data_IF_280930299274
#
_entry.id   IF_280930299274
#
_cell.length_a   1.000
_cell.length_b   1.000
_cell.length_c   1.000
_cell.angle_alpha   90.00
_cell.angle_beta   90.00
_cell.angle_gamma   90.00
#
_symmetry.space_group_name_H-M   'P 1'
#
loop_
_entity.id
_entity.type
_entity.pdbx_description
1 polymer ?
#
# COMPACT_ATOMS: atom_id res chain seq x y z
N UNK A 1 -10.24 0.03 52.51
CA UNK A 1 -8.99 0.60 52.14
C UNK A 1 -7.91 -0.26 52.71
N UNK A 2 -7.97 -1.44 51.10
CA UNK A 2 -6.84 -2.58 50.95
C UNK A 2 -7.19 -3.55 49.88
N UNK A 3 -7.19 -3.01 48.44
CA UNK A 3 -7.36 -3.36 47.38
C UNK A 3 -6.60 -2.99 45.85
N UNK A 4 -5.94 -1.78 46.45
CA UNK A 4 -4.81 -1.22 44.82
C UNK A 4 -3.50 -1.65 45.06
N UNK A 5 -3.16 -2.11 45.98
CA UNK A 5 -1.99 -2.94 45.93
C UNK A 5 -1.71 -4.23 45.75
N UNK A 6 -2.57 -4.95 45.87
CA UNK A 6 -2.77 -6.46 45.59
C UNK A 6 -3.12 -6.99 43.78
N UNK A 7 -4.11 -5.79 43.26
CA UNK A 7 -4.32 -5.98 42.06
C UNK A 7 -3.27 -5.48 41.11
N UNK A 8 -2.57 -4.84 41.20
CA UNK A 8 -1.08 -4.77 40.63
C UNK A 8 0.08 -6.01 41.09
N UNK A 9 0.45 -6.46 41.91
CA UNK A 9 1.10 -7.42 42.44
C UNK A 9 1.06 -8.59 41.49
N UNK A 10 -0.96 -9.29 41.69
CA UNK A 10 -1.54 -9.83 40.87
C UNK A 10 -1.58 -10.21 39.32
N UNK A 11 -1.67 -8.66 38.67
CA UNK A 11 -1.67 -8.59 37.17
C UNK A 11 -0.19 -8.84 36.91
N UNK A 12 1.01 -8.38 37.74
CA UNK A 12 2.74 -9.20 37.43
C UNK A 12 2.98 -10.11 37.10
N UNK A 13 2.30 -10.59 38.47
CA UNK A 13 2.47 -12.28 38.33
C UNK A 13 1.76 -12.81 36.88
N UNK A 14 0.64 -12.44 36.86
CA UNK A 14 -0.49 -12.80 35.45
C UNK A 14 0.48 -12.54 33.70
N UNK A 15 1.23 -11.23 33.86
CA UNK A 15 1.78 -10.89 33.25
C UNK A 15 3.51 -11.71 32.80
N UNK A 16 4.24 -12.46 33.94
CA UNK A 16 5.47 -13.06 33.80
C UNK A 16 5.12 -14.29 34.04
N UNK A 17 4.10 -15.11 34.41
CA UNK A 17 3.76 -16.56 33.97
C UNK A 17 3.28 -16.45 32.65
N UNK A 18 2.02 -15.03 32.10
CA UNK A 18 1.81 -15.77 30.52
C UNK A 18 2.90 -15.41 29.54
N UNK A 19 3.94 -14.60 30.05
CA UNK A 19 5.34 -14.54 29.19
C UNK A 19 5.96 -15.65 29.28
N UNK A 20 6.25 -16.37 30.17
CA UNK A 20 7.13 -17.53 30.28
C UNK A 20 6.12 -18.76 29.46
N UNK A 21 4.95 -18.68 29.73
CA UNK A 21 4.30 -19.70 28.85
C UNK A 21 4.32 -19.70 27.22
N UNK A 22 4.33 -18.02 26.71
CA UNK A 22 4.36 -17.85 25.71
C UNK A 22 5.65 -18.24 24.80
N UNK A 23 6.53 -17.82 25.35
CA UNK A 23 8.11 -17.87 25.34
C UNK A 23 8.11 -19.88 24.88
N UNK A 24 7.83 -20.06 25.93
CA UNK A 24 8.37 -21.53 25.81
C UNK A 24 7.22 -22.82 24.70
N UNK A 25 6.07 -22.07 24.86
CA UNK A 25 5.67 -22.60 23.18
C UNK A 25 5.75 -22.13 21.61
N UNK A 26 6.12 -20.41 21.84
CA UNK A 26 7.01 -20.10 20.94
C UNK A 26 8.13 -20.97 20.68
N UNK A 27 9.12 -21.18 21.11
CA UNK A 27 10.24 -21.46 20.85
C UNK A 27 10.14 -23.25 20.86
N UNK A 28 9.58 -24.09 21.24
CA UNK A 28 8.94 -24.80 20.71
C UNK A 28 8.26 -25.24 19.34
N UNK A 29 7.34 -24.48 19.05
CA UNK A 29 6.53 -24.35 17.92
C UNK A 29 7.31 -23.51 16.38
N UNK A 30 7.92 -22.94 16.98
CA UNK A 30 9.02 -22.23 15.68
C UNK A 30 10.23 -23.36 15.96
N UNK A 31 11.04 -23.92 16.64
CA UNK A 31 11.95 -24.86 16.30
C UNK A 31 11.49 -26.09 15.55
N UNK A 32 10.27 -26.64 15.60
CA UNK A 32 9.50 -27.67 14.62
C UNK A 32 9.05 -27.18 13.29
N UNK A 33 8.92 -25.68 12.79
CA UNK A 33 8.35 -25.17 11.32
C UNK A 33 9.45 -24.90 10.85
N UNK A 34 9.04 -25.74 9.53
CA UNK A 34 9.77 -25.75 8.24
C UNK A 34 10.46 -24.13 8.23
N UNK A 35 9.45 -23.10 8.23
CA UNK A 35 10.37 -21.94 8.11
C UNK A 35 9.77 -20.95 9.34
N UNK A 36 10.70 -20.47 10.40
CA UNK A 36 10.83 -20.43 11.20
C UNK A 36 10.52 -19.14 11.09
N UNK A 37 10.06 -18.10 12.30
CA UNK A 37 9.72 -16.60 12.53
C UNK A 37 10.96 -15.94 13.41
N UNK A 38 11.57 -15.28 12.82
CA UNK A 38 12.35 -14.46 13.45
C UNK A 38 12.26 -14.00 14.42
N UNK A 39 13.90 -13.34 15.12
CA UNK A 39 13.35 -12.63 16.29
C UNK A 39 12.21 -11.65 17.13
N UNK A 40 12.36 -10.56 15.91
CA UNK A 40 11.31 -9.28 15.64
C UNK A 40 9.87 -10.52 15.83
N UNK A 41 9.65 -10.81 14.68
CA UNK A 41 8.23 -11.92 14.97
C UNK A 41 7.77 -12.55 16.29
N UNK A 42 8.73 -12.69 17.19
CA UNK A 42 8.67 -13.56 18.64
C UNK A 42 8.26 -12.55 19.47
N UNK A 43 9.08 -11.36 19.17
CA UNK A 43 8.70 -10.44 20.23
C UNK A 43 7.35 -9.57 19.85
N UNK A 44 6.88 -9.10 18.59
CA UNK A 44 5.75 -8.77 18.43
C UNK A 44 4.69 -9.98 19.07
N UNK A 45 4.55 -11.26 18.72
CA UNK A 45 3.69 -12.09 19.80
C UNK A 45 3.82 -11.91 21.37
N UNK A 46 4.70 -12.14 21.49
CA UNK A 46 4.93 -11.64 23.24
C UNK A 46 4.28 -10.48 23.57
N UNK A 47 4.42 -9.33 22.62
CA UNK A 47 3.25 -7.66 23.35
C UNK A 47 1.95 -8.42 22.76
N UNK A 48 1.49 -8.76 22.38
CA UNK A 48 0.29 -9.37 22.11
C UNK A 48 -0.17 -9.79 22.78
N UNK A 49 0.64 -10.91 23.54
CA UNK A 49 -0.05 -11.91 24.60
C UNK A 49 -0.20 -10.83 25.97
N UNK A 50 0.96 -10.07 26.08
CA UNK A 50 1.15 -8.84 27.36
C UNK A 50 -0.19 -8.35 27.08
N UNK A 51 -0.61 -7.78 26.03
CA UNK A 51 -2.08 -6.84 25.71
C UNK A 51 -3.21 -7.95 25.99
N UNK A 52 -2.80 -8.98 25.70
CA UNK A 52 -4.20 -10.06 25.52
C UNK A 52 -4.38 -10.31 26.97
N UNK A 53 -3.46 -10.29 27.81
CA UNK A 53 -3.60 -10.89 29.42
C UNK A 53 -3.95 -9.81 30.07
N UNK A 54 -3.93 -8.52 29.65
CA UNK A 54 -4.42 -7.04 30.35
C UNK A 54 -6.20 -7.45 29.96
N UNK A 55 -6.18 -7.66 29.21
CA UNK A 55 -7.60 -8.13 28.73
C UNK A 55 -8.32 -9.05 29.66
N UNK A 56 -7.71 -9.96 29.83
CA UNK A 56 -8.08 -11.20 30.47
C UNK A 56 -8.91 -11.04 31.86
N UNK A 57 -10.81 -11.37 31.81
CA UNK A 57 -11.19 -11.69 33.05
C UNK A 57 -11.53 -13.05 33.81
N UNK A 58 -10.76 -12.81 34.77
CA UNK A 58 -11.15 -14.36 35.57
C UNK A 58 -12.75 -14.50 35.70
N UNK A 59 -13.21 -15.76 35.34
CA UNK A 59 -14.70 -15.57 35.61
C UNK A 59 -14.73 -15.78 37.63
N UNK A 60 -16.11 -15.34 38.02
CA UNK A 60 -15.97 -15.27 39.84
C UNK A 60 -16.01 -16.30 40.07
N UNK A 61 -16.73 -17.68 39.79
CA UNK A 61 -16.25 -18.98 40.04
C UNK A 61 -14.87 -19.65 40.19
N UNK A 62 -13.99 -19.08 39.75
CA UNK A 62 -12.54 -19.81 39.23
C UNK A 62 -11.76 -19.29 40.14
N UNK A 63 -10.94 -19.72 41.25
CA UNK A 63 -9.83 -19.35 42.13
C UNK A 63 -8.37 -19.91 41.39
N UNK A 64 -8.54 -21.12 40.46
CA UNK A 64 -7.43 -21.36 39.89
C UNK A 64 -7.09 -21.01 38.38
N UNK A 65 -6.58 -19.72 38.57
CA UNK A 65 -6.23 -18.62 37.05
C UNK A 65 -5.36 -19.63 36.20
N UNK A 66 -4.44 -20.51 36.86
CA UNK A 66 -3.52 -20.47 35.97
C UNK A 66 -3.76 -21.10 34.80
N UNK A 67 -4.47 -22.02 35.10
CA UNK A 67 -4.80 -23.37 33.96
C UNK A 67 -5.79 -22.64 32.61
N UNK A 68 -6.19 -21.68 33.62
CA UNK A 68 -7.24 -20.88 32.03
C UNK A 68 -6.37 -19.91 31.05
N UNK A 69 -5.18 -19.20 31.99
CA UNK A 69 -4.77 -18.69 31.61
C UNK A 69 -3.75 -18.96 30.55
N UNK A 70 -3.03 -20.12 30.51
CA UNK A 70 -2.53 -21.26 29.74
C UNK A 70 -3.19 -21.60 28.35
N UNK A 71 -4.25 -21.70 28.52
CA UNK A 71 -5.35 -21.87 27.56
C UNK A 71 -5.51 -20.35 26.84
N UNK A 72 -5.62 -19.25 26.81
CA UNK A 72 -5.96 -18.46 27.16
C UNK A 72 -4.48 -18.06 26.19
N UNK A 73 -3.60 -17.38 27.30
CA UNK A 73 -2.35 -17.48 26.21
C UNK A 73 -1.88 -18.23 25.04
N UNK A 74 -2.21 -19.78 25.19
CA UNK A 74 -1.79 -20.28 24.06
C UNK A 74 -2.62 -20.01 22.83
N UNK A 75 -3.88 -19.71 22.54
CA UNK A 75 -5.08 -19.70 21.60
C UNK A 75 -4.28 -18.41 21.33
N UNK A 76 -4.26 -17.51 21.89
CA UNK A 76 -3.04 -16.14 21.46
C UNK A 76 -2.49 -16.30 20.91
N UNK A 77 -1.57 -16.67 21.09
CA UNK A 77 -0.16 -17.35 20.47
C UNK A 77 -0.23 -18.16 19.33
N UNK A 78 -1.51 -19.09 19.13
CA UNK A 78 -1.59 -19.68 17.82
C UNK A 78 -2.46 -18.92 16.38
N UNK A 79 -2.89 -18.02 17.00
CA UNK A 79 -3.68 -17.29 16.08
C UNK A 79 -2.73 -16.44 15.60
N UNK A 80 -1.78 -15.30 16.71
CA UNK A 80 -0.61 -14.74 16.28
C UNK A 80 0.52 -15.58 15.70
N UNK A 81 0.88 -15.93 16.09
CA UNK A 81 1.63 -16.95 15.04
C UNK A 81 1.15 -17.38 13.54
N UNK A 82 -0.15 -18.00 13.39
CA UNK A 82 -0.64 -18.50 12.14
C UNK A 82 -0.51 -17.49 11.16
N UNK A 83 -1.11 -15.84 11.86
CA UNK A 83 -1.01 -14.70 11.38
C UNK A 83 0.48 -14.32 10.52
N UNK A 84 1.43 -14.61 11.29
CA UNK A 84 2.73 -14.09 11.04
C UNK A 84 3.69 -14.76 9.82
N UNK A 85 3.40 -16.19 10.50
CA UNK A 85 3.04 -17.07 9.30
C UNK A 85 2.63 -17.35 8.18
N UNK A 86 1.20 -16.39 8.03
CA UNK A 86 0.88 -16.38 6.69
C UNK A 86 1.48 -15.03 5.94
N UNK A 87 1.98 -14.12 6.99
CA UNK A 87 2.55 -13.02 6.12
C UNK A 87 3.46 -13.39 5.81
N UNK A 88 4.23 -13.85 6.23
CA UNK A 88 5.60 -14.56 6.19
C UNK A 88 5.96 -14.85 4.73
N UNK A 89 4.93 -16.31 4.45
CA UNK A 89 4.90 -17.16 3.52
C UNK A 89 4.45 -16.00 2.34
N UNK A 90 3.65 -14.80 2.72
CA UNK A 90 3.49 -14.00 1.48
C UNK A 90 4.66 -13.42 0.90
N UNK A 91 5.07 -12.86 2.26
CA UNK A 91 6.23 -12.08 1.43
C UNK A 91 7.36 -13.16 0.81
N UNK A 92 7.95 -13.95 1.61
CA UNK A 92 8.61 -15.07 1.06
C UNK A 92 7.90 -15.52 -0.64
N UNK A 93 6.36 -15.80 -0.85
CA UNK A 93 5.47 -16.01 -2.13
C UNK A 93 5.82 -14.20 -3.14
N UNK A 94 6.24 -13.45 -2.67
CA UNK A 94 6.12 -12.10 -3.27
C UNK A 94 7.95 -12.40 -3.69
N UNK A 95 8.74 -12.64 -2.63
CA UNK A 95 10.33 -12.83 -3.30
C UNK A 95 10.65 -13.92 -4.38
N UNK A 96 9.46 -14.74 -4.52
CA UNK A 96 9.80 -16.05 -5.58
C UNK A 96 8.85 -15.93 -6.51
N UNK A 97 8.12 -14.61 -7.03
CA UNK A 97 7.75 -14.20 -8.02
C UNK A 97 8.52 -14.68 -9.26
N UNK A 98 8.15 -15.38 -10.00
CA UNK A 98 8.63 -15.79 -11.22
C UNK A 98 9.00 -14.80 -11.85
N UNK A 99 10.01 -14.29 -12.71
CA UNK A 99 10.81 -13.05 -13.77
C UNK A 99 9.25 -12.73 -14.57
N UNK A 100 8.62 -13.39 -14.91
CA UNK A 100 7.03 -13.03 -16.10
C UNK A 100 6.64 -12.51 -15.25
N UNK A 101 6.27 -12.35 -14.02
CA UNK A 101 5.37 -11.62 -13.15
C UNK A 101 6.09 -10.50 -11.88
N UNK A 102 7.31 -10.11 -12.33
CA UNK A 102 7.57 -8.97 -12.10
C UNK A 102 7.05 -7.69 -12.98
N UNK A 103 6.57 -7.14 -12.51
CA UNK A 103 6.62 -5.67 -13.51
C UNK A 103 7.83 -5.93 -14.22
N UNK A 104 7.65 -6.36 -15.54
CA UNK A 104 8.85 -6.50 -16.57
C UNK A 104 9.35 -4.62 -16.45
N UNK A 105 10.68 -5.18 -15.76
CA UNK A 105 11.62 -3.58 -16.17
C UNK A 105 11.80 -3.39 -17.63
N UNK A 106 10.72 -2.60 -17.84
CA UNK A 106 10.92 -2.23 -19.48
C UNK A 106 12.51 -2.20 -19.93
N UNK A 107 12.66 -2.72 -20.54
CA UNK A 107 13.85 -3.35 -21.46
C UNK A 107 13.37 -2.42 -22.37
N UNK A 108 13.62 -1.38 -22.38
CA UNK A 108 13.27 0.01 -23.70
C UNK A 108 13.22 -1.01 -24.58
N UNK A 109 11.92 -1.33 -25.57
CA UNK A 109 11.81 -1.75 -26.45
C UNK A 109 12.84 -1.01 -27.78
N UNK A 110 13.71 -1.67 -28.54
CA UNK A 110 14.94 -0.92 -28.82
C UNK A 110 14.21 -0.92 -30.33
N UNK A 111 13.39 -0.68 -30.39
CA UNK A 111 12.49 -0.72 -31.79
C UNK A 111 10.86 0.30 -31.67
N UNK A 112 10.65 0.86 -30.50
CA UNK A 112 9.44 1.95 -30.68
C UNK A 112 10.53 3.48 -30.48
N UNK A 113 11.01 3.96 -31.04
CA UNK A 113 11.78 5.43 -30.89
C UNK A 113 10.67 6.13 -29.88
N UNK A 114 10.42 6.40 -29.10
CA UNK A 114 10.41 7.07 -27.85
C UNK A 114 9.83 7.94 -28.26
N UNK A 115 10.12 9.16 -29.23
CA UNK A 115 10.06 10.47 -30.19
C UNK A 115 9.03 9.74 -31.31
N UNK A 116 9.16 8.46 -31.94
CA UNK A 116 7.80 8.59 -32.71
C UNK A 116 6.62 8.43 -32.07
N UNK A 117 5.99 7.32 -31.23
CA UNK A 117 5.24 7.51 -30.33
C UNK A 117 4.86 8.74 -29.51
N UNK A 118 5.71 9.61 -28.51
CA UNK A 118 5.49 10.89 -28.92
C UNK A 118 4.83 11.76 -29.48
N UNK A 119 5.31 11.87 -31.12
CA UNK A 119 4.99 12.35 -32.21
C UNK A 119 3.38 12.32 -32.65
N UNK A 120 3.28 10.28 -32.35
CA UNK A 120 1.41 9.77 -32.76
C UNK A 120 0.92 10.52 -32.07
N UNK A 121 0.99 10.67 -30.81
CA UNK A 121 0.15 11.16 -29.39
C UNK A 121 0.00 12.53 -29.42
N UNK A 122 1.18 13.31 -29.56
CA UNK A 122 0.76 14.66 -29.88
C UNK A 122 0.15 15.12 -31.26
N UNK A 123 0.00 13.95 -31.97
CA UNK A 123 -0.81 14.44 -33.18
C UNK A 123 -2.13 14.14 -33.18
N UNK A 124 -2.16 13.02 -32.36
CA UNK A 124 -3.70 12.95 -31.83
C UNK A 124 -4.41 13.92 -30.96
N UNK A 125 -3.51 14.36 -29.85
CA UNK A 125 -4.26 15.54 -29.23
C UNK A 125 -4.27 16.45 -29.89
N UNK A 126 -3.89 17.25 -30.66
CA UNK A 126 -3.52 18.34 -31.85
C UNK A 126 -5.43 18.11 -32.49
N UNK A 127 -5.80 16.90 -33.09
CA UNK A 127 -6.82 16.67 -33.29
C UNK A 127 -8.04 16.65 -32.20
N UNK A 128 -7.73 17.11 -31.17
CA UNK A 128 -8.80 17.23 -30.63
C UNK A 128 -9.23 18.64 -30.34
N UNK A 129 -10.05 19.58 -29.47
CA UNK A 129 -10.49 20.75 -28.69
C UNK A 129 -9.21 21.06 -27.86
N UNK A 130 -8.80 22.10 -27.99
CA UNK A 130 -7.38 22.95 -27.58
C UNK A 130 -7.79 22.69 -26.12
N UNK A 131 -8.70 22.94 -25.60
CA UNK A 131 -9.26 22.33 -23.81
C UNK A 131 -9.04 21.18 -24.09
N UNK A 132 -9.56 20.05 -24.23
CA UNK A 132 -9.30 18.76 -24.04
C UNK A 132 -7.72 18.45 -23.76
N UNK A 133 -6.89 18.85 -25.01
CA UNK A 133 -5.85 18.73 -24.97
C UNK A 133 -4.73 19.31 -24.12
N UNK A 134 -5.28 20.22 -23.59
CA UNK A 134 -4.89 20.70 -22.33
C UNK A 134 -4.69 20.46 -21.31
N UNK A 135 -6.06 20.29 -21.06
CA UNK A 135 -6.34 19.63 -19.69
C UNK A 135 -5.51 18.03 -19.21
N UNK A 136 -5.51 17.78 -20.81
CA UNK A 136 -4.64 16.32 -20.50
C UNK A 136 -3.42 16.27 -20.16
N UNK A 137 -2.79 16.81 -21.04
CA UNK A 137 -1.44 17.23 -20.79
C UNK A 137 -1.06 18.05 -19.35
N UNK A 138 -1.57 18.70 -19.22
CA UNK A 138 -1.08 19.56 -17.59
C UNK A 138 -1.74 18.33 -16.48
N UNK A 139 -2.29 17.13 -16.91
CA UNK A 139 -2.83 16.97 -15.85
C UNK A 139 -1.87 14.94 -15.82
N UNK A 140 -0.78 15.10 -16.66
CA UNK A 140 0.18 14.22 -16.62
C UNK A 140 1.60 14.83 -15.96
N UNK A 141 2.06 14.01 -15.79
CA UNK A 141 3.90 13.84 -14.93
C UNK A 141 4.54 15.08 -16.04
N UNK A 142 5.39 15.73 -14.79
CA UNK A 142 6.20 16.88 -15.76
C UNK A 142 6.87 16.81 -17.10
N UNK A 143 7.85 15.58 -17.10
CA UNK A 143 8.90 15.31 -18.16
C UNK A 143 7.87 14.62 -19.66
N UNK A 144 6.59 14.35 -19.11
CA UNK A 144 5.73 14.21 -20.19
C UNK A 144 4.99 15.06 -20.56
N UNK A 145 4.33 15.92 -19.80
CA UNK A 145 3.89 17.23 -20.33
C UNK A 145 4.77 18.10 -20.97
N UNK A 146 6.00 18.16 -20.97
CA UNK A 146 7.34 18.84 -21.51
C UNK A 146 7.51 18.19 -22.48
N UNK A 147 7.61 16.62 -22.62
CA UNK A 147 7.83 16.46 -24.12
C UNK A 147 6.82 16.80 -25.17
N UNK A 148 5.48 16.29 -24.87
CA UNK A 148 4.39 16.93 -25.24
C UNK A 148 4.36 17.90 -25.73
N UNK A 149 4.59 19.25 -24.81
CA UNK A 149 4.86 19.99 -25.64
C UNK A 149 5.81 21.15 -26.30
N UNK A 150 7.56 20.24 -26.44
CA UNK A 150 8.12 20.34 -26.86
C UNK A 150 7.59 19.61 -28.73
N UNK A 151 6.32 19.42 -28.77
CA UNK A 151 5.65 18.96 -30.00
C UNK A 151 4.81 19.68 -30.24
N UNK A 152 4.31 20.88 -29.44
CA UNK A 152 3.51 22.00 -29.57
C UNK A 152 1.89 21.26 -29.39
N UNK A 153 1.82 20.69 -28.46
CA UNK A 153 0.07 20.22 -28.51
C UNK A 153 -0.43 21.65 -27.15
N UNK A 154 0.02 22.74 -26.52
CA UNK A 154 -0.66 23.40 -25.34
C UNK A 154 -0.18 24.91 -26.81
N UNK A 155 -1.03 25.69 -26.68
CA UNK A 155 -1.01 27.07 -26.40
C UNK A 155 0.23 27.66 -26.75
N UNK A 156 0.92 28.45 -27.13
CA UNK A 156 1.84 28.95 -26.34
C UNK A 156 1.60 29.98 -25.00
N UNK A 157 0.44 30.17 -24.82
CA UNK A 157 0.09 31.14 -23.44
C UNK A 157 0.07 30.33 -22.14
N UNK A 158 -0.10 28.53 -22.31
CA UNK A 158 -0.51 27.78 -21.28
C UNK A 158 1.33 26.97 -21.56
N UNK A 159 1.91 27.30 -22.13
CA UNK A 159 3.43 26.65 -22.42
C UNK A 159 3.96 26.26 -21.11
N UNK A 160 4.54 27.53 -20.24
CA UNK A 160 4.83 27.28 -19.04
C UNK A 160 4.34 26.59 -18.08
N UNK A 161 2.60 26.15 -18.67
CA UNK A 161 1.92 25.61 -16.95
C UNK A 161 2.70 24.07 -17.23
N UNK A 162 3.06 23.81 -18.69
CA UNK A 162 3.56 22.13 -18.81
C UNK A 162 4.89 22.21 -17.79
N UNK A 163 5.77 22.89 -17.53
CA UNK A 163 6.80 22.99 -17.21
C UNK A 163 6.47 22.72 -14.72
N UNK A 164 4.84 22.66 -14.94
CA UNK A 164 4.27 22.90 -13.46
C UNK A 164 3.37 21.73 -13.69
N UNK A 165 3.37 21.16 -14.14
CA UNK A 165 2.81 19.85 -14.41
C UNK A 165 3.53 18.08 -12.96
N UNK A 166 2.77 17.82 -12.62
CA UNK A 166 1.17 17.45 -12.55
C UNK A 166 0.31 18.86 -12.29
N UNK A 167 -1.04 19.50 -12.65
CA UNK A 167 -1.46 20.43 -12.11
C UNK A 167 -3.06 19.91 -11.66
N UNK A 168 -3.45 20.30 -9.94
CA UNK A 168 -4.41 19.76 -9.80
C UNK A 168 -6.31 20.24 -10.25
N UNK A 169 -7.19 19.41 -10.78
CA UNK A 169 -8.28 19.60 -11.70
C UNK A 169 -8.62 21.26 -11.49
N UNK A 170 -8.88 21.44 -9.76
CA UNK A 170 -9.13 23.15 -9.45
C UNK A 170 -8.11 24.04 -10.78
N UNK A 171 -6.68 23.71 -10.38
CA UNK A 171 -5.78 24.97 -10.99
C UNK A 171 -5.80 24.89 -12.51
N UNK A 172 -5.81 23.53 -13.40
CA UNK A 172 -5.92 23.38 -14.97
C UNK A 172 -7.32 23.96 -14.95
N UNK A 173 -8.96 23.99 -14.27
CA UNK A 173 -9.85 24.85 -14.28
C UNK A 173 -9.29 25.92 -14.44
N UNK A 174 -9.03 27.23 -13.48
CA UNK A 174 -8.49 28.41 -13.64
C UNK A 174 -7.77 28.62 -14.52
N UNK A 175 -6.38 27.87 -15.02
CA UNK A 175 -5.95 28.43 -16.60
C UNK A 175 -6.50 28.15 -17.58
N UNK A 176 -7.84 27.40 -17.65
CA UNK A 176 -8.35 27.00 -19.14
C UNK A 176 -9.92 27.65 -18.99
N UNK A 177 -10.17 28.42 -17.75
CA UNK A 177 -11.40 28.83 -17.66
C UNK A 177 -12.57 27.87 -17.57
N UNK A 178 -12.37 26.65 -16.94
CA UNK A 178 -13.43 25.21 -16.96
C UNK A 178 -13.39 25.40 -15.54
N UNK A 179 -14.86 24.73 -15.41
CA UNK A 179 -14.84 24.02 -13.73
C UNK A 179 -14.08 22.93 -13.72
N UNK A 180 -13.60 22.43 -12.86
CA UNK A 180 -13.09 20.91 -12.09
C UNK A 180 -13.44 20.20 -12.62
N UNK A 181 -15.44 19.69 -13.08
CA UNK A 181 -15.96 18.86 -13.54
C UNK A 181 -16.24 18.74 -15.24
N UNK A 182 -15.57 19.99 -15.55
CA UNK A 182 -15.40 19.77 -17.20
C UNK A 182 -13.98 19.40 -17.31
N UNK A 183 -13.02 20.05 -16.42
CA UNK A 183 -11.65 19.23 -16.64
C UNK A 183 -11.59 18.16 -16.88
N UNK A 184 -12.55 17.55 -15.54
CA UNK A 184 -12.35 15.56 -15.81
C UNK A 184 -12.98 15.03 -17.01
N UNK A 185 -14.01 15.79 -17.68
CA UNK A 185 -14.90 15.13 -18.66
C UNK A 185 -13.97 15.50 -19.76
N UNK A 186 -12.91 16.87 -20.01
CA UNK A 186 -12.37 16.54 -21.09
C UNK A 186 -11.12 16.25 -20.96
N UNK A 187 -10.37 15.39 -19.73
CA UNK A 187 -9.52 14.36 -19.67
C UNK A 187 -9.94 13.15 -20.24
N UNK A 188 -11.43 12.79 -19.67
CA UNK A 188 -11.82 11.40 -19.76
C UNK A 188 -11.84 11.21 -21.36
N UNK A 189 -12.38 12.09 -21.94
CA UNK A 189 -12.71 12.62 -23.19
C UNK A 189 -11.60 12.20 -24.02
N UNK A 190 -10.01 12.58 -23.98
CA UNK A 190 -9.20 12.81 -24.37
C UNK A 190 -8.40 11.43 -24.33
N UNK A 191 -8.35 10.78 -23.10
CA UNK A 191 -8.03 9.19 -22.72
C UNK A 191 -8.40 8.50 -23.40
N UNK A 192 -10.29 8.87 -23.86
CA UNK A 192 -10.56 8.08 -24.80
C UNK A 192 -10.35 7.92 -25.96
N UNK A 193 -10.37 9.06 -26.57
CA UNK A 193 -9.65 9.37 -27.79
C UNK A 193 -8.85 8.60 -28.49
N UNK A 194 -7.47 9.04 -27.17
CA UNK A 194 -6.29 8.33 -27.43
C UNK A 194 -6.27 7.05 -27.76
N UNK A 195 -6.74 6.85 -26.57
CA UNK A 195 -6.79 5.14 -26.77
C UNK A 195 -7.63 4.31 -28.47
N UNK A 196 -8.94 5.13 -28.77
CA UNK A 196 -8.89 4.26 -29.86
C UNK A 196 -8.14 4.59 -30.66
N UNK A 197 -7.61 5.87 -31.36
CA UNK A 197 -6.36 6.61 -32.08
C UNK A 197 -4.93 5.39 -32.13
N UNK A 198 -4.57 5.20 -30.70
CA UNK A 198 -3.61 4.29 -30.56
C UNK A 198 -3.91 2.86 -30.38
N UNK A 199 -5.09 2.39 -29.97
CA UNK A 199 -5.02 0.70 -30.26
C UNK A 199 -5.49 0.28 -31.85
N UNK A 200 -6.00 1.13 -32.28
CA UNK A 200 -6.34 0.72 -33.83
C UNK A 200 -6.27 0.70 -34.99
N UNK A 201 -4.47 1.26 -34.84
CA UNK A 201 -3.39 1.55 -36.17
C UNK A 201 -2.29 0.52 -35.28
#
# INVERSE_FOLDING_TARGET
>A
MATEWDDTVELTRWLQFAEQCAERWLQRRNAQSATPLCWDDMQDILCEVRIAVLRFKLPEHVVDWAPLLTKYVQRVCERAYARAQRERQRLASLDALPESLHPQVETRADGLDDSWFLARVASALKQMPAHHAAAFVLALDGEMAQALQAHGVLPESLSALAERAPLCDKAIGAALGLTPRAVIRARQHAREKLRRCLCES
#
